data_IF_894874754982
#
_entry.id   IF_894874754982
#
_cell.length_a   1.000
_cell.length_b   1.000
_cell.length_c   1.000
_cell.angle_alpha   90.00
_cell.angle_beta   90.00
_cell.angle_gamma   90.00
#
_symmetry.space_group_name_H-M   'P 1'
#
loop_
_entity.id
_entity.type
_entity.pdbx_description
1 polymer ?
#
# COMPACT_ATOMS: atom_id res chain seq x y z
N UNK A 1 -23.76 6.51 -22.88
CA UNK A 1 -23.10 7.40 -22.10
C UNK A 1 -24.60 8.32 -21.33
N UNK A 2 -24.30 8.31 -20.14
CA UNK A 2 -25.38 8.73 -19.85
C UNK A 2 -25.36 9.04 -17.83
N UNK A 3 -24.38 7.89 -16.96
CA UNK A 3 -24.54 7.87 -15.84
C UNK A 3 -23.49 8.20 -15.21
N UNK A 4 -22.32 7.77 -15.62
CA UNK A 4 -20.69 8.48 -14.68
C UNK A 4 -20.91 9.74 -14.85
N UNK A 5 -21.13 10.79 -15.51
CA UNK A 5 -20.81 12.29 -15.39
C UNK A 5 -21.98 12.73 -13.87
N UNK A 6 -23.48 12.60 -13.62
CA UNK A 6 -23.96 12.30 -12.61
C UNK A 6 -23.41 12.29 -11.26
N UNK A 7 -23.12 10.97 -11.36
CA UNK A 7 -22.27 10.50 -10.18
C UNK A 7 -20.84 11.46 -9.70
N UNK A 8 -20.19 11.77 -10.58
CA UNK A 8 -19.07 12.96 -10.26
C UNK A 8 -19.55 14.09 -9.86
N UNK A 9 -20.59 14.42 -10.31
CA UNK A 9 -21.32 15.96 -9.60
C UNK A 9 -21.88 15.85 -8.23
N UNK A 10 -22.41 14.18 -7.47
CA UNK A 10 -22.84 14.13 -6.68
C UNK A 10 -21.63 13.98 -5.66
N UNK A 11 -21.06 13.15 -5.82
CA UNK A 11 -19.71 12.92 -4.88
C UNK A 11 -18.10 13.10 -5.33
N UNK A 12 -17.74 14.19 -5.79
CA UNK A 12 -16.33 14.62 -6.62
C UNK A 12 -15.23 13.64 -5.36
N UNK A 13 -15.72 14.18 -4.50
CA UNK A 13 -14.71 13.55 -3.53
C UNK A 13 -14.57 11.96 -3.59
N UNK A 14 -15.40 11.27 -4.29
CA UNK A 14 -15.35 9.81 -4.33
C UNK A 14 -14.34 9.85 -6.09
N UNK A 15 -14.57 10.95 -6.88
CA UNK A 15 -13.34 10.87 -7.77
C UNK A 15 -11.88 11.65 -7.39
N UNK A 16 -11.98 12.47 -6.33
CA UNK A 16 -10.55 12.53 -6.15
C UNK A 16 -9.69 11.61 -5.25
N UNK A 17 -10.37 10.43 -4.54
CA UNK A 17 -9.64 9.35 -3.68
C UNK A 17 -8.90 8.81 -4.54
N UNK A 18 -7.78 8.66 -4.02
CA UNK A 18 -6.96 7.54 -4.10
C UNK A 18 -7.92 6.13 -3.63
N UNK A 19 -8.35 5.23 -4.66
CA UNK A 19 -9.42 3.75 -4.68
C UNK A 19 -8.67 2.75 -4.99
N UNK A 20 -7.42 2.95 -5.77
CA UNK A 20 -6.67 1.51 -6.74
C UNK A 20 -5.62 1.86 -6.71
N UNK A 21 -5.06 0.65 -6.77
CA UNK A 21 -3.15 0.75 -7.29
C UNK A 21 -2.80 1.55 -7.99
N UNK A 22 -3.70 1.42 -9.59
CA UNK A 22 -3.27 1.96 -10.98
C UNK A 22 -3.29 3.67 -10.26
N UNK A 23 -4.65 4.36 -10.18
CA UNK A 23 -4.35 5.10 -9.60
C UNK A 23 -3.20 6.05 -8.74
N UNK A 24 -3.21 4.98 -7.53
CA UNK A 24 -2.10 5.76 -6.43
C UNK A 24 -0.56 5.72 -7.36
N UNK A 25 -0.19 5.11 -8.75
CA UNK A 25 1.10 5.01 -9.38
C UNK A 25 1.28 5.71 -10.00
N UNK A 26 0.07 6.33 -10.80
CA UNK A 26 -0.52 6.92 -12.20
C UNK A 26 -0.30 8.64 -11.36
N UNK A 27 -0.93 8.42 -10.12
CA UNK A 27 -0.27 10.48 -9.17
C UNK A 27 1.07 9.99 -8.13
N UNK A 28 1.47 9.11 -7.78
CA UNK A 28 3.03 9.36 -7.40
C UNK A 28 3.83 7.77 -7.85
N UNK A 29 4.53 8.06 -9.32
CA UNK A 29 5.38 7.41 -10.47
C UNK A 29 6.30 7.38 -9.03
N UNK A 30 6.98 8.18 -8.46
CA UNK A 30 8.13 8.10 -8.56
C UNK A 30 8.55 7.45 -6.96
N UNK A 31 7.51 7.11 -6.43
CA UNK A 31 7.19 6.79 -5.37
C UNK A 31 7.40 4.93 -4.99
N UNK A 32 6.95 4.15 -5.91
CA UNK A 32 7.06 3.04 -6.37
C UNK A 32 7.07 2.58 -7.30
N UNK A 33 7.87 1.05 -6.90
CA UNK A 33 8.19 0.15 -7.97
C UNK A 33 7.31 -1.16 -8.10
N UNK A 34 7.03 -1.23 -8.93
CA UNK A 34 6.40 -2.30 -10.16
C UNK A 34 7.34 -3.98 -10.21
N UNK A 35 6.66 -5.07 -10.12
CA UNK A 35 7.48 -6.09 -10.18
C UNK A 35 6.20 -7.62 -10.41
N UNK A 36 6.77 -8.21 -10.75
CA UNK A 36 5.31 -9.56 -11.13
C UNK A 36 5.95 -10.97 -10.65
N UNK A 37 5.17 -10.84 -9.58
CA UNK A 37 5.03 -12.25 -8.55
C UNK A 37 3.83 -13.09 -9.36
N UNK A 38 4.60 -14.30 -9.75
CA UNK A 38 4.24 -15.20 -10.84
C UNK A 38 2.97 -14.91 -11.63
N UNK A 39 1.50 -14.76 -10.83
CA UNK A 39 0.29 -14.32 -11.87
C UNK A 39 0.04 -12.78 -11.31
N UNK A 40 0.21 -12.24 -10.57
CA UNK A 40 0.23 -10.84 -10.12
C UNK A 40 1.26 -9.79 -9.95
N UNK A 41 0.46 -8.75 -10.62
CA UNK A 41 1.39 -7.47 -10.16
C UNK A 41 1.75 -7.04 -8.89
N UNK A 42 2.54 -6.98 -8.48
CA UNK A 42 2.70 -6.66 -6.69
C UNK A 42 3.65 -4.91 -6.92
N UNK A 43 3.18 -4.10 -6.47
CA UNK A 43 3.71 -2.58 -6.55
C UNK A 43 3.56 -2.35 -4.79
N UNK A 44 5.50 -1.75 -4.74
CA UNK A 44 5.41 -1.60 -3.56
C UNK A 44 6.31 -0.32 -3.40
N UNK A 45 6.47 0.68 -2.27
CA UNK A 45 6.73 1.59 -2.11
C UNK A 45 8.54 1.54 -2.34
N UNK A 46 9.39 2.36 -2.57
CA UNK A 46 10.66 2.79 -2.73
C UNK A 46 10.88 2.93 -1.25
N UNK A 47 12.21 2.62 -0.84
CA UNK A 47 12.70 3.56 0.18
C UNK A 47 13.74 5.03 -0.14
N UNK A 48 13.28 5.66 0.29
CA UNK A 48 13.84 7.43 0.37
C UNK A 48 15.19 7.10 1.08
N UNK A 49 16.49 8.23 0.05
CA UNK A 49 17.45 7.66 0.55
C UNK A 49 17.51 8.49 2.18
N UNK A 50 16.77 9.36 2.42
CA UNK A 50 16.79 10.01 3.74
C UNK A 50 15.92 9.15 4.54
N UNK A 51 16.38 8.01 5.21
CA UNK A 51 15.97 6.81 6.18
C UNK A 51 15.50 7.86 7.54
N UNK A 52 15.00 9.14 8.01
CA UNK A 52 15.04 9.78 8.91
C UNK A 52 14.61 9.50 10.15
N UNK A 53 14.03 8.08 10.51
CA UNK A 53 14.25 7.15 11.35
C UNK A 53 12.27 7.28 11.67
N UNK A 54 11.31 7.85 11.30
CA UNK A 54 10.37 8.37 11.85
C UNK A 54 9.53 7.26 10.73
N UNK A 55 8.98 6.65 9.86
CA UNK A 55 8.52 6.14 9.21
C UNK A 55 8.67 4.48 9.42
N UNK A 56 7.43 3.65 9.97
CA UNK A 56 7.60 2.78 10.57
C UNK A 56 6.91 1.48 9.71
N UNK A 57 6.26 2.25 8.46
CA UNK A 57 5.30 1.29 7.60
C UNK A 57 5.76 2.23 6.07
N UNK A 58 5.51 0.88 4.98
CA UNK A 58 5.07 1.44 3.70
C UNK A 58 4.30 0.85 2.92
N UNK A 59 3.84 1.66 2.07
CA UNK A 59 2.65 0.80 0.89
C UNK A 59 2.94 -0.14 0.62
N UNK A 60 2.65 -0.88 0.45
CA UNK A 60 2.46 -2.40 -0.51
C UNK A 60 0.76 -2.69 -1.15
N UNK A 61 0.81 -2.77 -2.55
CA UNK A 61 -0.18 -3.10 -3.59
C UNK A 61 -0.23 -4.49 -3.79
N UNK A 62 -1.02 -5.10 -4.01
CA UNK A 62 -1.24 -6.07 -5.09
C UNK A 62 -2.06 -5.09 -5.96
N UNK A 63 -2.55 -5.79 -7.52
CA UNK A 63 -3.30 -5.72 -8.74
C UNK A 63 -4.95 -5.10 -7.93
N UNK A 64 -5.12 -4.87 -7.05
CA UNK A 64 -6.68 -4.98 -6.47
C UNK A 64 -6.71 -3.86 -4.96
N UNK A 65 -5.59 -4.48 -4.56
CA UNK A 65 -5.45 -3.73 -3.19
C UNK A 65 -4.45 -2.90 -2.90
N UNK A 66 -5.09 -2.04 -1.95
CA UNK A 66 -3.89 -1.23 -1.15
C UNK A 66 -3.52 -1.52 0.27
N UNK A 67 -2.62 -1.74 0.96
CA UNK A 67 -1.95 -2.20 2.05
C UNK A 67 -0.95 -1.46 2.34
N UNK A 68 -0.73 -1.04 3.98
CA UNK A 68 0.42 -0.81 4.79
C UNK A 68 1.38 -2.15 5.08
N UNK A 69 2.08 -2.19 5.16
CA UNK A 69 3.08 -2.98 5.66
C UNK A 69 3.82 -2.52 6.84
N UNK A 70 4.37 -3.02 7.92
CA UNK A 70 5.19 -2.31 9.13
C UNK A 70 5.75 -3.63 9.80
N UNK A 71 6.94 -3.16 10.17
CA UNK A 71 7.70 -4.19 11.57
C UNK A 71 6.59 -4.48 12.65
N UNK A 72 7.08 -5.66 13.32
CA UNK A 72 6.46 -5.71 14.34
C UNK A 72 7.75 -5.03 15.68
N UNK A 73 8.89 -4.27 15.04
CA UNK A 73 9.76 -3.80 16.02
C UNK A 73 10.95 -4.22 16.25
N UNK A 74 11.30 -4.93 15.35
CA UNK A 74 13.05 -6.13 15.27
C UNK A 74 13.76 -5.21 14.56
N UNK A 75 12.97 -4.84 13.54
CA UNK A 75 13.87 -4.28 12.44
C UNK A 75 13.22 -3.51 11.85
N UNK A 76 13.79 -2.72 11.05
CA UNK A 76 13.15 -1.32 10.16
C UNK A 76 12.48 -1.98 9.42
N UNK A 77 11.24 -1.75 8.84
CA UNK A 77 10.55 -2.45 7.38
C UNK A 77 11.38 -1.50 6.33
N UNK A 78 11.98 -0.80 6.47
CA UNK A 78 13.39 -0.23 5.63
C UNK A 78 14.25 -1.19 5.08
N UNK A 79 14.33 -2.19 5.85
CA UNK A 79 15.68 -3.25 5.39
C UNK A 79 14.74 -4.71 5.07
N UNK A 80 13.84 -4.65 4.45
CA UNK A 80 12.82 -5.82 4.10
C UNK A 80 13.39 -5.84 2.48
N UNK A 81 13.79 -6.75 1.91
CA UNK A 81 14.22 -6.54 0.76
C UNK A 81 13.15 -7.07 0.01
N UNK A 82 12.92 -6.09 -0.80
CA UNK A 82 11.31 -6.23 -1.71
C UNK A 82 11.85 -6.81 -3.09
N UNK A 83 12.75 -7.40 -3.25
CA UNK A 83 13.28 -7.78 -4.50
C UNK A 83 13.01 -9.67 -4.37
N UNK A 84 13.18 -10.26 -3.38
CA UNK A 84 12.90 -11.44 -2.52
C UNK A 84 11.36 -11.82 -2.84
N UNK A 85 11.36 -13.09 -4.17
CA UNK A 85 10.06 -13.14 -4.25
C UNK A 85 9.48 -14.07 -3.12
N UNK A 86 10.00 -14.71 -1.67
CA UNK A 86 9.40 -15.09 -0.92
C UNK A 86 9.28 -14.00 0.36
N UNK A 87 9.85 -13.25 0.14
CA UNK A 87 9.29 -11.75 0.81
C UNK A 87 7.98 -11.40 0.13
N UNK A 88 8.00 -11.36 -1.18
CA UNK A 88 6.84 -10.80 -1.43
C UNK A 88 5.58 -11.80 -1.85
N UNK A 89 6.11 -12.92 -2.08
CA UNK A 89 5.39 -14.28 -1.36
C UNK A 89 4.32 -13.77 -0.39
N UNK A 90 4.99 -13.83 0.74
CA UNK A 90 4.89 -14.20 2.55
C UNK A 90 3.14 -13.12 2.34
N UNK A 91 3.91 -11.92 1.61
CA UNK A 91 3.44 -10.62 1.73
C UNK A 91 1.93 -10.19 1.34
N UNK A 92 1.86 -10.71 -0.14
CA UNK A 92 0.61 -10.81 -0.81
C UNK A 92 -0.38 -12.11 -0.74
N UNK A 93 0.44 -13.31 -0.24
CA UNK A 93 -1.09 -14.27 0.50
C UNK A 93 -1.73 -13.66 1.61
N UNK A 94 -0.82 -12.51 2.21
CA UNK A 94 -1.99 -12.06 3.21
C UNK A 94 -2.22 -10.79 2.91
N UNK A 95 -2.10 -10.31 2.32
CA UNK A 95 -2.79 -9.09 1.53
C UNK A 95 -4.07 -9.57 0.86
N UNK A 96 -4.08 -10.24 -0.11
CA UNK A 96 -5.23 -11.14 -0.98
C UNK A 96 -5.78 -11.91 0.14
N UNK A 97 -5.73 -12.38 1.18
CA UNK A 97 -6.28 -12.95 2.35
C UNK A 97 -7.03 -11.91 3.40
N UNK A 98 -6.72 -10.86 3.21
CA UNK A 98 -7.35 -9.58 4.22
C UNK A 98 -8.50 -9.12 2.90
N UNK A 99 -7.87 -8.48 1.87
CA UNK A 99 -9.30 -8.39 0.82
C UNK A 99 -9.87 -9.09 1.00
N UNK A 100 -10.06 -10.52 0.32
CA UNK A 100 -11.07 -11.41 0.40
C UNK A 100 -12.26 -11.31 1.86
N UNK A 101 -11.51 -11.56 2.60
CA UNK A 101 -12.37 -11.46 4.08
C UNK A 101 -12.69 -9.60 4.67
N UNK A 102 -12.19 -8.97 3.89
CA UNK A 102 -12.65 -7.30 4.34
C UNK A 102 -13.38 -6.61 2.81
N UNK A 103 -13.34 -7.26 2.07
CA UNK A 103 -14.07 -6.69 0.78
C UNK A 103 -15.52 -5.61 0.89
N UNK A 104 -15.99 -6.60 1.99
CA UNK A 104 -17.59 -5.54 2.22
C UNK A 104 -17.30 -4.41 2.97
N UNK A 105 -16.02 -4.54 4.03
CA UNK A 105 -16.14 -3.51 4.85
C UNK A 105 -15.46 -1.94 4.43
N UNK A 106 -16.04 -1.33 5.39
CA UNK A 106 -14.65 0.26 5.14
C UNK A 106 -14.05 0.35 6.51
N UNK A 107 -13.37 -0.71 7.22
CA UNK A 107 -12.61 -0.34 8.09
C UNK A 107 -11.22 -1.14 7.96
N UNK A 108 -10.56 -0.51 8.98
CA UNK A 108 -8.94 -1.06 8.34
C UNK A 108 -8.44 -2.43 9.27
N UNK A 109 -8.20 -3.27 8.42
CA UNK A 109 -7.85 -4.62 9.45
C UNK A 109 -6.60 -5.10 9.25
N UNK A 110 -5.51 -5.29 10.61
CA UNK A 110 -4.46 -5.45 10.57
C UNK A 110 -4.32 -6.73 10.78
N UNK A 111 -3.21 -7.77 10.13
CA UNK A 111 -2.69 -8.79 10.84
C UNK A 111 -1.50 -8.87 10.50
N UNK A 112 -0.97 -10.16 11.22
CA UNK A 112 0.78 -10.36 11.35
C UNK A 112 1.08 -11.27 10.26
N UNK A 113 2.00 -11.63 9.38
CA UNK A 113 2.52 -12.08 8.81
C UNK A 113 3.72 -12.66 8.98
N UNK A 114 4.16 -14.09 9.12
CA UNK A 114 5.57 -14.64 9.31
C UNK A 114 6.47 -14.65 7.85
N UNK A 115 7.49 -13.73 7.86
CA UNK A 115 8.15 -13.53 6.60
C UNK A 115 8.80 -15.33 6.08
N UNK A 116 8.01 -16.25 5.27
CA UNK A 116 8.67 -17.68 4.95
C UNK A 116 10.57 -17.64 5.15
N UNK A 117 11.20 -18.66 5.82
CA UNK A 117 12.73 -18.82 5.69
C UNK A 117 13.19 -17.53 6.33
N UNK A 118 12.80 -16.04 7.08
CA UNK A 118 13.38 -15.40 7.79
C UNK A 118 12.28 -15.21 9.05
N UNK A 119 13.24 -15.01 10.14
CA UNK A 119 12.53 -15.03 11.49
C UNK A 119 12.28 -13.02 11.84
N UNK A 120 11.09 -13.05 10.46
CA UNK A 120 10.81 -11.67 10.64
C UNK A 120 8.86 -11.47 10.50
N UNK A 121 8.87 -10.79 11.48
CA UNK A 121 6.96 -10.67 10.93
C UNK A 121 6.90 -9.28 10.73
N UNK A 122 5.60 -9.43 9.77
CA UNK A 122 5.31 -7.85 9.06
C UNK A 122 3.85 -8.18 9.70
N UNK A 123 3.59 -6.45 10.18
CA UNK A 123 2.24 -6.10 10.22
C UNK A 123 1.91 -5.74 9.10
N UNK A 124 0.69 -6.57 8.40
CA UNK A 124 -0.21 -5.75 7.01
C UNK A 124 -1.73 -4.92 7.94
N UNK A 125 -1.58 -4.02 6.89
CA UNK A 125 -2.98 -3.66 7.33
C UNK A 125 -3.50 -2.87 6.25
N UNK A 126 -4.92 -3.31 5.75
CA UNK A 126 -5.79 -3.51 4.26
C UNK A 126 -6.69 -1.89 4.74
N UNK A 127 -6.42 -1.30 3.64
CA UNK A 127 -6.82 0.14 3.40
C UNK A 127 -8.29 -0.24 2.44
N UNK A 128 -9.19 -0.36 3.20
CA UNK A 128 -10.62 -0.42 1.94
C UNK A 128 -10.62 1.58 1.26
N UNK A 129 -11.26 1.08 0.08
CA UNK A 129 -10.91 2.54 -0.47
C UNK A 129 -12.31 3.28 -0.09
N UNK A 130 -11.69 3.99 1.13
CA UNK A 130 -12.89 5.23 1.83
C UNK A 130 -12.09 6.59 1.62
N UNK A 131 -12.46 7.91 1.70
CA UNK A 131 -12.14 8.81 1.67
C UNK A 131 -10.82 9.49 2.77
N UNK A 132 -11.11 8.80 4.19
CA UNK A 132 -9.93 8.67 5.10
C UNK A 132 -8.72 8.08 4.80
N UNK A 133 -8.63 7.06 4.08
CA UNK A 133 -7.63 6.10 3.60
C UNK A 133 -7.10 6.77 2.42
N UNK A 134 -7.77 7.91 2.08
CA UNK A 134 -7.46 8.58 0.41
C UNK A 134 -6.59 9.76 0.84
N UNK A 135 -7.14 10.34 2.28
CA UNK A 135 -6.54 11.86 2.57
C UNK A 135 -4.98 10.77 3.29
N UNK A 136 -5.47 9.80 4.06
CA UNK A 136 -3.85 9.70 4.57
C UNK A 136 -2.75 9.30 3.50
N UNK A 137 -3.37 8.64 3.03
CA UNK A 137 -2.31 8.16 1.42
C UNK A 137 -1.47 9.15 0.79
N UNK A 138 -2.52 10.28 0.91
CA UNK A 138 -2.34 11.42 0.13
C UNK A 138 -1.11 11.89 1.13
N UNK A 139 -1.72 12.83 2.32
CA UNK A 139 -0.88 12.99 3.51
C UNK A 139 0.23 12.51 3.55
N UNK A 140 0.66 11.06 3.61
CA UNK A 140 1.93 10.66 3.74
C UNK A 140 2.43 10.36 2.57
N UNK A 141 2.33 10.25 1.61
CA UNK A 141 3.15 10.10 0.29
C UNK A 141 3.66 11.77 -0.28
N UNK A 142 2.78 12.70 0.14
CA UNK A 142 3.54 14.04 -0.28
C UNK A 142 4.02 14.30 0.91
N UNK A 143 4.07 14.48 2.10
CA UNK A 143 4.88 14.65 3.32
C UNK A 143 6.38 13.83 2.83
N UNK A 144 6.37 12.46 2.00
CA UNK A 144 7.10 11.78 1.88
C UNK A 144 8.28 12.55 0.83
N UNK A 145 7.31 12.95 -0.22
CA UNK A 145 7.90 13.73 -1.65
C UNK A 145 8.72 15.04 -0.67
N UNK A 146 8.73 15.41 -0.05
CA UNK A 146 9.17 16.59 0.69
C UNK A 146 10.01 16.65 1.35
N UNK A 147 10.67 15.58 2.05
CA UNK A 147 11.70 14.46 1.86
C UNK A 147 12.45 13.75 0.90
N UNK A 148 12.38 13.91 -0.03
CA UNK A 148 13.00 13.06 -1.25
C UNK A 148 13.68 14.52 -2.17
N UNK A 149 12.77 15.52 -1.85
CA UNK A 149 13.97 17.12 -2.44
C UNK A 149 14.66 17.51 -1.61
N UNK A 150 15.22 16.79 -0.63
CA UNK A 150 16.40 17.66 0.38
C UNK A 150 17.39 17.04 0.65
#
# INVERSE_FOLDING_TARGET
MGDTDIEFLTKPEEYLAISTPDQLVDEYPQHFEKTQLINEQITFERSCNNRGGTETERFFCTSRTICTISSDGKYDIWDLNMTDPQVLTSIAIKVNGLRIRNQDTKTNRTETTEIAGYDRKVKVTYLPPTKENSDYIIETLNRRRELLQK
#
